data_IF_402203910243
#
_entry.id   IF_402203910243
#
_cell.length_a   1.000
_cell.length_b   1.000
_cell.length_c   1.000
_cell.angle_alpha   90.00
_cell.angle_beta   90.00
_cell.angle_gamma   90.00
#
_symmetry.space_group_name_H-M   'P 1'
#
loop_
_entity.id
_entity.type
_entity.pdbx_description
1 polymer ?
#
# COMPACT_ATOMS: atom_id res chain seq x y z
N UNK A 1 -4.74 -36.64 -56.67
CA UNK A 1 -5.16 -35.40 -56.12
C UNK A 1 -5.89 -36.12 -55.63
N UNK A 2 -6.32 -36.94 -54.73
CA UNK A 2 -7.12 -37.94 -53.55
C UNK A 2 -7.05 -38.12 -52.27
N UNK A 3 -6.34 -37.17 -51.33
CA UNK A 3 -5.67 -36.98 -50.44
C UNK A 3 -6.58 -36.29 -49.28
N UNK A 4 -6.59 -35.28 -49.55
CA UNK A 4 -7.54 -33.85 -48.75
C UNK A 4 -9.13 -34.80 -48.66
N UNK A 5 -9.71 -35.55 -49.42
CA UNK A 5 -11.43 -36.05 -49.18
C UNK A 5 -11.62 -36.96 -48.04
N UNK A 6 -10.26 -37.16 -47.47
CA UNK A 6 -10.59 -38.63 -46.50
C UNK A 6 -10.20 -37.81 -45.01
N UNK A 7 -9.85 -36.21 -44.99
CA UNK A 7 -9.92 -35.94 -43.50
C UNK A 7 -11.42 -34.99 -43.46
N UNK A 8 -12.07 -34.38 -44.78
CA UNK A 8 -13.24 -33.61 -44.20
C UNK A 8 -14.24 -34.51 -43.82
N UNK A 9 -14.40 -35.61 -43.98
CA UNK A 9 -15.83 -36.76 -43.77
C UNK A 9 -15.41 -36.94 -42.61
N UNK A 10 -14.37 -37.46 -41.18
CA UNK A 10 -14.89 -37.54 -40.24
C UNK A 10 -14.71 -36.04 -39.60
N UNK A 11 -14.27 -34.94 -39.49
CA UNK A 11 -14.63 -33.95 -39.19
C UNK A 11 -15.93 -32.99 -39.10
N UNK A 12 -16.42 -33.53 -40.44
CA UNK A 12 -17.84 -32.60 -40.53
C UNK A 12 -18.67 -33.92 -39.85
N UNK A 13 -18.33 -34.86 -39.26
CA UNK A 13 -19.36 -36.00 -38.59
C UNK A 13 -18.44 -35.36 -37.25
N UNK A 14 -17.83 -35.47 -36.85
CA UNK A 14 -17.35 -34.42 -35.42
C UNK A 14 -18.32 -33.48 -34.79
N UNK A 15 -18.26 -32.16 -35.71
CA UNK A 15 -18.89 -31.39 -35.53
C UNK A 15 -20.33 -31.22 -35.82
N UNK A 16 -21.24 -31.82 -36.41
CA UNK A 16 -22.28 -32.33 -36.29
C UNK A 16 -22.98 -33.49 -35.33
N UNK A 17 -21.52 -33.81 -34.49
CA UNK A 17 -22.08 -34.74 -33.28
C UNK A 17 -22.19 -33.50 -32.08
N UNK A 18 -21.19 -32.53 -32.45
CA UNK A 18 -20.94 -31.40 -31.14
C UNK A 18 -22.04 -30.48 -31.09
N UNK A 19 -22.42 -30.30 -32.25
CA UNK A 19 -23.68 -29.37 -32.55
C UNK A 19 -24.90 -30.11 -31.74
N UNK A 20 -24.64 -31.34 -31.97
CA UNK A 20 -26.36 -32.01 -31.63
C UNK A 20 -25.92 -32.34 -30.09
N UNK A 21 -24.97 -32.72 -29.60
CA UNK A 21 -24.82 -32.54 -27.58
C UNK A 21 -25.18 -31.08 -27.66
N UNK A 22 -24.59 -29.89 -28.02
CA UNK A 22 -25.00 -28.28 -27.29
C UNK A 22 -26.69 -27.94 -27.89
N UNK A 23 -27.25 -28.89 -28.31
CA UNK A 23 -29.16 -28.65 -28.95
C UNK A 23 -29.14 -29.77 -27.84
N UNK A 24 -28.86 -30.82 -27.08
CA UNK A 24 -29.56 -31.33 -26.14
C UNK A 24 -30.67 -30.15 -25.09
N UNK A 25 -31.87 -30.30 -24.80
CA UNK A 25 -32.70 -29.23 -23.52
C UNK A 25 -32.18 -29.49 -22.46
N UNK A 26 -31.32 -28.09 -22.36
CA UNK A 26 -31.46 -28.35 -20.42
C UNK A 26 -32.18 -29.14 -19.73
N UNK A 27 -32.03 -30.19 -18.55
CA UNK A 27 -33.11 -30.27 -17.93
C UNK A 27 -33.54 -29.09 -17.17
N UNK A 28 -34.79 -28.23 -17.35
CA UNK A 28 -35.35 -27.03 -16.71
C UNK A 28 -35.33 -27.10 -14.80
N UNK A 29 -34.71 -27.19 -14.30
CA UNK A 29 -34.41 -26.68 -12.82
C UNK A 29 -35.40 -26.41 -12.45
N UNK A 30 -36.30 -27.06 -11.39
CA UNK A 30 -37.80 -26.49 -10.88
C UNK A 30 -37.26 -25.15 -10.17
N UNK A 31 -37.52 -24.30 -10.39
CA UNK A 31 -37.46 -23.07 -9.76
C UNK A 31 -37.81 -23.25 -8.34
N UNK A 32 -36.79 -23.65 -7.15
CA UNK A 32 -37.15 -24.20 -5.83
C UNK A 32 -37.65 -22.61 -5.64
N UNK A 33 -38.93 -22.48 -5.43
CA UNK A 33 -39.49 -21.01 -4.75
C UNK A 33 -39.43 -20.85 -3.27
N UNK A 34 -37.99 -19.98 -2.75
CA UNK A 34 -37.99 -19.97 -1.43
C UNK A 34 -39.18 -18.86 -1.04
N UNK A 35 -39.52 -19.06 -0.34
CA UNK A 35 -40.85 -17.98 0.44
C UNK A 35 -40.11 -16.89 1.40
N UNK A 36 -38.83 -17.09 1.96
CA UNK A 36 -38.10 -16.36 2.63
C UNK A 36 -36.90 -15.95 1.93
N UNK A 37 -36.77 -15.67 0.33
CA UNK A 37 -36.22 -15.27 -0.20
C UNK A 37 -36.33 -13.31 -0.20
N UNK A 38 -37.92 -13.49 -0.10
CA UNK A 38 -38.49 -11.99 0.22
C UNK A 38 -37.97 -11.70 1.25
N UNK A 39 -37.75 -12.52 2.74
CA UNK A 39 -38.28 -12.21 4.38
C UNK A 39 -36.96 -11.10 3.93
N UNK A 40 -37.23 -10.10 5.03
CA UNK A 40 -36.82 -8.80 5.77
C UNK A 40 -35.11 -9.09 6.06
N UNK A 41 -34.08 -9.51 5.40
CA UNK A 41 -33.12 -10.00 6.38
C UNK A 41 -32.62 -8.88 7.52
N UNK A 42 -32.19 -9.61 8.80
CA UNK A 42 -31.94 -8.86 9.91
C UNK A 42 -30.72 -7.87 9.08
N UNK A 43 -29.73 -8.45 8.57
CA UNK A 43 -28.69 -7.66 7.94
C UNK A 43 -29.28 -5.79 7.10
N UNK A 44 -30.50 -6.40 6.30
CA UNK A 44 -31.36 -4.77 5.92
C UNK A 44 -31.90 -3.98 6.59
N UNK A 45 -32.57 -4.57 7.43
CA UNK A 45 -32.76 -3.62 8.86
C UNK A 45 -31.84 -2.92 9.53
N UNK A 46 -30.52 -3.62 9.78
CA UNK A 46 -29.98 -2.91 10.48
C UNK A 46 -28.51 -1.73 9.74
N UNK A 47 -28.47 -2.17 7.87
CA UNK A 47 -28.29 -1.46 7.27
C UNK A 47 -29.13 0.22 7.58
N UNK A 48 -30.71 -0.21 6.95
CA UNK A 48 -31.34 0.83 7.34
C UNK A 48 -31.35 1.81 8.26
N UNK A 49 -31.91 1.20 9.52
CA UNK A 49 -31.29 1.50 10.87
C UNK A 49 -29.59 3.06 10.65
N UNK A 50 -29.99 3.79 10.83
CA UNK A 50 -28.49 4.41 10.92
C UNK A 50 -28.01 4.47 11.87
N UNK A 51 -28.93 4.43 13.42
CA UNK A 51 -28.45 4.13 14.52
C UNK A 51 -29.29 3.65 15.32
N UNK A 52 -29.31 2.03 16.01
CA UNK A 52 -29.63 1.71 16.76
C UNK A 52 -29.13 1.62 18.03
N UNK A 53 -30.35 2.58 19.06
CA UNK A 53 -30.59 2.62 20.40
C UNK A 53 -31.44 1.82 21.20
N UNK A 54 -30.94 0.79 22.05
CA UNK A 54 -31.77 0.00 23.34
C UNK A 54 -31.57 1.07 24.72
N UNK A 55 -32.52 0.32 25.39
CA UNK A 55 -32.66 0.88 26.67
C UNK A 55 -31.32 0.05 27.72
N UNK A 56 -30.70 0.55 28.64
CA UNK A 56 -29.98 0.60 29.11
C UNK A 56 -30.03 1.21 30.85
N UNK A 57 -29.60 -0.07 31.81
CA UNK A 57 -30.02 -0.03 33.05
C UNK A 57 -28.85 0.37 33.62
N UNK A 58 -27.84 0.54 33.24
CA UNK A 58 -26.24 1.08 33.64
C UNK A 58 -26.14 2.51 33.53
N UNK A 59 -25.55 3.54 34.19
CA UNK A 59 -25.50 4.60 34.24
C UNK A 59 -24.75 5.43 33.02
N UNK A 60 -23.66 4.40 32.25
CA UNK A 60 -23.61 5.07 30.74
C UNK A 60 -24.42 4.76 29.84
N UNK A 61 -25.30 6.12 29.79
CA UNK A 61 -26.60 5.69 28.63
C UNK A 61 -25.03 5.84 26.89
N UNK A 62 -24.24 5.80 27.20
CA UNK A 62 -23.27 5.63 25.78
C UNK A 62 -23.56 4.00 25.25
N UNK A 63 -23.85 3.27 26.35
CA UNK A 63 -24.25 1.73 26.26
C UNK A 63 -25.15 1.60 25.33
N UNK A 64 -26.33 2.60 25.57
CA UNK A 64 -27.91 2.33 24.90
C UNK A 64 -27.84 2.49 23.38
N UNK A 65 -26.37 2.92 22.65
CA UNK A 65 -26.01 2.66 21.13
C UNK A 65 -25.67 1.91 20.84
N UNK A 66 -26.37 1.00 20.02
CA UNK A 66 -25.50 -0.19 19.67
C UNK A 66 -24.88 -0.35 18.21
N UNK A 67 -25.66 0.32 17.65
CA UNK A 67 -24.30 0.96 16.58
C UNK A 67 -24.28 2.16 16.39
N UNK A 68 -23.20 2.79 16.24
CA UNK A 68 -22.41 4.18 16.22
C UNK A 68 -22.73 4.34 14.59
N UNK A 69 -23.36 5.39 13.50
CA UNK A 69 -23.20 5.57 12.34
C UNK A 69 -21.55 5.99 12.05
N UNK A 70 -20.89 6.87 12.76
CA UNK A 70 -19.76 7.29 12.83
C UNK A 70 -18.21 6.12 12.42
N UNK A 71 -18.91 4.83 13.68
CA UNK A 71 -18.15 4.03 13.42
C UNK A 71 -17.95 2.74 11.91
N UNK A 72 -19.46 3.26 11.61
CA UNK A 72 -19.56 2.48 10.53
C UNK A 72 -18.89 3.28 8.88
N UNK A 73 -18.85 4.34 8.85
CA UNK A 73 -18.30 5.52 8.01
C UNK A 73 -16.90 5.26 8.21
N UNK A 74 -16.12 5.15 9.44
CA UNK A 74 -14.78 5.06 9.53
C UNK A 74 -14.00 3.65 8.93
N UNK A 75 -14.71 2.23 9.12
CA UNK A 75 -14.45 1.30 8.91
C UNK A 75 -15.12 1.30 7.32
N UNK A 76 -15.45 1.54 6.86
CA UNK A 76 -15.87 1.72 5.45
C UNK A 76 -15.04 2.47 4.66
N UNK A 77 -14.38 3.96 5.11
CA UNK A 77 -13.42 4.66 5.21
C UNK A 77 -12.10 3.83 5.31
N UNK A 78 -11.88 2.85 6.06
CA UNK A 78 -10.32 2.19 6.43
C UNK A 78 -10.50 1.24 6.18
N UNK A 79 -11.34 0.45 5.34
CA UNK A 79 -11.17 -1.07 4.65
C UNK A 79 -11.67 -0.64 2.92
N UNK A 80 -12.23 0.44 2.51
CA UNK A 80 -12.02 0.39 1.25
C UNK A 80 -11.18 1.76 0.65
N UNK A 81 -11.27 2.66 1.24
CA UNK A 81 -10.92 3.93 1.05
C UNK A 81 -9.05 4.06 1.36
N UNK A 82 -8.84 3.94 2.55
CA UNK A 82 -7.69 3.63 2.53
C UNK A 82 -6.91 2.58 2.70
N UNK A 83 -6.91 1.63 2.11
CA UNK A 83 -6.60 0.52 1.34
C UNK A 83 -6.23 0.71 -0.17
N UNK A 84 -6.96 1.41 -0.98
CA UNK A 84 -7.27 1.41 -2.09
C UNK A 84 -6.57 2.58 -2.38
N UNK A 85 -5.89 3.40 -1.68
CA UNK A 85 -5.19 5.08 -1.45
C UNK A 85 -4.11 4.58 -1.23
N UNK A 86 -3.42 3.85 -0.05
CA UNK A 86 -2.41 2.74 0.31
C UNK A 86 -2.12 2.11 -1.13
N UNK A 87 -2.87 1.40 -1.67
CA UNK A 87 -1.88 0.14 -2.52
C UNK A 87 -1.64 1.08 -3.27
N UNK A 88 -2.16 1.88 -4.01
CA UNK A 88 -2.02 2.83 -5.04
C UNK A 88 -0.56 3.87 -5.07
N UNK A 89 -0.61 4.15 -3.65
CA UNK A 89 0.33 5.01 -3.30
C UNK A 89 2.14 4.12 -2.87
N UNK A 90 1.61 3.16 -2.51
CA UNK A 90 2.97 1.99 -2.49
C UNK A 90 3.44 2.08 -4.19
N UNK A 91 2.09 1.14 -4.77
CA UNK A 91 2.40 0.24 -6.24
C UNK A 91 2.72 1.43 -6.92
N UNK A 92 2.34 2.22 -6.91
CA UNK A 92 2.20 3.70 -7.76
C UNK A 92 3.76 4.02 -7.93
N UNK A 93 4.52 4.72 -6.39
CA UNK A 93 5.74 4.78 -6.33
C UNK A 93 7.42 3.55 -6.78
N UNK A 94 6.66 2.42 -5.89
CA UNK A 94 7.40 1.18 -6.67
C UNK A 94 6.93 1.56 -8.04
N UNK A 95 6.28 1.76 -9.06
CA UNK A 95 6.22 1.36 -10.98
C UNK A 95 6.78 2.87 -11.03
N UNK A 96 6.71 4.31 -10.21
CA UNK A 96 8.06 5.08 -10.99
C UNK A 96 9.20 5.06 -10.56
N UNK A 97 9.66 4.23 -9.26
CA UNK A 97 10.84 3.68 -9.52
C UNK A 97 11.76 2.83 -10.42
N UNK A 98 11.06 1.96 -10.87
CA UNK A 98 10.90 0.96 -11.80
C UNK A 98 11.07 1.71 -13.37
N UNK A 99 10.14 2.44 -13.80
CA UNK A 99 10.36 3.03 -14.74
C UNK A 99 11.43 4.04 -14.76
N UNK A 100 12.21 5.33 -13.80
CA UNK A 100 13.11 5.74 -13.58
C UNK A 100 14.11 4.93 -13.91
N UNK A 101 14.63 3.78 -13.13
CA UNK A 101 15.55 2.66 -13.08
C UNK A 101 15.68 2.75 -14.80
N UNK A 102 14.67 2.14 -14.95
CA UNK A 102 14.75 1.23 -16.65
C UNK A 102 15.25 2.86 -17.73
N UNK A 103 14.85 3.64 -17.63
CA UNK A 103 15.00 4.38 -18.62
C UNK A 103 16.20 5.44 -18.01
N UNK A 104 16.66 5.32 -16.96
CA UNK A 104 18.38 6.00 -16.68
C UNK A 104 19.26 5.47 -16.64
N UNK A 105 19.15 4.18 -16.21
CA UNK A 105 20.31 2.63 -15.92
C UNK A 105 20.74 3.36 -14.53
N UNK A 106 22.00 2.34 -14.51
CA UNK A 106 22.70 2.74 -12.96
C UNK A 106 23.88 3.74 -13.28
N UNK A 107 23.27 4.73 -12.17
CA UNK A 107 24.35 5.77 -12.53
C UNK A 107 25.51 5.31 -11.67
N UNK A 108 26.30 5.49 -13.23
CA UNK A 108 27.88 5.00 -12.27
C UNK A 108 28.85 6.41 -12.14
N UNK A 109 29.49 6.12 -11.23
CA UNK A 109 30.81 6.87 -10.56
C UNK A 109 31.98 7.05 -11.92
N UNK A 110 31.46 8.35 -13.05
CA UNK A 110 32.79 8.07 -13.78
C UNK A 110 34.50 8.47 -13.25
N UNK A 111 34.53 9.40 -12.25
CA UNK A 111 35.79 9.85 -12.29
C UNK A 111 36.26 9.05 -11.11
N UNK A 112 36.14 7.58 -10.52
CA UNK A 112 36.33 6.68 -9.19
C UNK A 112 36.71 7.30 -8.04
N UNK A 113 36.81 6.40 -7.08
CA UNK A 113 36.90 7.14 -5.92
C UNK A 113 38.29 8.01 -5.07
N UNK A 114 38.15 8.62 -4.57
CA UNK A 114 39.30 9.84 -4.66
C UNK A 114 40.05 9.62 -3.28
N UNK A 115 40.49 7.98 -2.96
CA UNK A 115 40.95 7.94 -1.54
C UNK A 115 40.99 8.43 -0.16
N UNK A 116 40.51 9.24 -0.45
CA UNK A 116 40.31 10.23 0.84
C UNK A 116 38.97 10.06 1.25
N UNK A 117 38.71 9.85 2.51
CA UNK A 117 37.54 10.57 3.37
C UNK A 117 37.01 11.26 4.50
N UNK A 118 36.26 12.25 3.73
CA UNK A 118 35.83 13.14 5.38
C UNK A 118 34.31 12.74 5.73
N UNK A 119 34.64 13.28 7.19
CA UNK A 119 33.46 13.07 7.90
C UNK A 119 32.63 13.89 7.37
N UNK A 120 31.12 13.64 7.39
CA UNK A 120 30.31 14.09 6.36
C UNK A 120 28.93 14.15 7.89
N UNK A 121 29.43 13.47 8.02
CA UNK A 121 27.75 13.30 9.30
C UNK A 121 28.83 12.48 10.76
N UNK A 122 28.01 13.53 11.89
CA UNK A 122 28.98 12.88 12.91
C UNK A 122 28.59 11.66 13.60
N UNK A 123 28.32 10.93 14.89
CA UNK A 123 28.22 10.17 15.33
C UNK A 123 26.77 9.86 15.52
N UNK A 124 26.38 11.31 16.40
CA UNK A 124 25.32 11.17 16.93
C UNK A 124 23.95 11.24 15.70
N UNK A 125 24.26 12.15 14.66
CA UNK A 125 23.42 12.45 13.47
C UNK A 125 23.50 10.58 12.89
N UNK A 126 24.34 9.56 12.58
CA UNK A 126 23.82 8.59 12.23
C UNK A 126 23.16 7.43 13.22
N UNK A 127 22.99 8.28 14.35
CA UNK A 127 22.84 6.95 15.46
C UNK A 127 21.22 6.94 15.37
N UNK A 128 20.87 8.52 15.82
CA UNK A 128 19.53 9.17 15.46
C UNK A 128 19.08 8.40 14.06
N UNK A 129 19.65 8.26 12.98
CA UNK A 129 19.36 8.42 11.31
C UNK A 129 18.86 6.87 11.52
N UNK A 130 19.66 5.72 12.25
CA UNK A 130 19.92 4.73 11.98
C UNK A 130 18.96 3.66 12.85
N UNK A 131 18.49 4.89 13.94
CA UNK A 131 16.94 4.39 15.25
C UNK A 131 16.11 4.92 14.18
N UNK A 132 15.70 5.93 13.27
CA UNK A 132 14.69 6.06 13.03
C UNK A 132 14.30 5.24 11.90
N UNK A 133 15.69 5.12 11.20
CA UNK A 133 15.20 4.30 9.67
C UNK A 133 14.59 2.77 10.30
N UNK A 134 15.37 1.71 11.32
CA UNK A 134 14.98 0.49 11.60
C UNK A 134 13.47 0.56 12.48
N UNK A 135 13.07 2.21 13.08
CA UNK A 135 11.79 2.29 13.39
C UNK A 135 10.59 1.98 12.32
N UNK A 136 11.30 2.90 11.34
CA UNK A 136 10.62 3.33 10.07
C UNK A 136 10.41 2.35 9.70
N UNK A 137 11.01 1.18 9.00
CA UNK A 137 10.76 -0.57 8.69
C UNK A 137 10.37 -0.82 9.03
N UNK A 138 10.14 -1.23 10.44
CA UNK A 138 8.78 -2.12 11.79
C UNK A 138 7.85 -1.03 11.63
N UNK A 139 7.25 -0.15 11.43
CA UNK A 139 6.20 0.43 11.89
C UNK A 139 6.18 0.32 10.41
N UNK A 140 6.62 0.45 9.20
CA UNK A 140 5.99 0.34 7.22
C UNK A 140 5.50 -0.83 7.39
N UNK A 141 6.35 -2.31 7.86
CA UNK A 141 5.58 -3.67 7.95
C UNK A 141 4.37 -3.65 9.01
N UNK A 142 4.09 -3.53 10.22
CA UNK A 142 3.41 -3.50 10.55
C UNK A 142 2.18 -2.61 10.81
N UNK A 143 2.37 -1.90 10.03
CA UNK A 143 1.18 -0.81 9.24
C UNK A 143 0.72 -1.46 8.21
N UNK A 144 1.84 -2.08 7.07
CA UNK A 144 1.58 -3.10 5.67
C UNK A 144 0.54 -3.81 6.28
N UNK A 145 0.86 -4.79 8.06
CA UNK A 145 -0.24 -6.01 8.26
C UNK A 145 -1.27 -5.18 8.71
N UNK A 146 -1.16 -4.13 9.17
CA UNK A 146 -2.88 -3.67 9.73
C UNK A 146 -3.94 -3.52 8.17
N UNK A 147 -3.25 -3.12 7.47
CA UNK A 147 -4.01 -2.70 6.19
C UNK A 147 -4.52 -3.61 5.46
N UNK A 148 -3.42 -4.56 4.68
CA UNK A 148 -3.05 -5.64 4.10
C UNK A 148 -3.00 -6.67 4.53
N UNK A 149 -2.81 -7.18 5.86
CA UNK A 149 -2.39 -8.41 6.34
C UNK A 149 -3.76 -9.38 6.04
N UNK A 150 -4.75 -9.10 6.45
CA UNK A 150 -6.02 -9.70 6.14
C UNK A 150 -6.33 -10.60 5.06
N UNK A 151 -6.26 -9.39 3.89
CA UNK A 151 -6.72 -10.10 2.88
C UNK A 151 -5.30 -10.75 2.00
N UNK A 152 -4.42 -10.29 2.45
CA UNK A 152 -2.92 -10.60 2.22
C UNK A 152 -2.12 -11.85 2.43
N UNK A 153 -2.27 -11.92 3.67
CA UNK A 153 -1.44 -12.87 4.59
C UNK A 153 -2.26 -13.87 5.34
N UNK A 154 -3.04 -13.46 5.50
CA UNK A 154 -3.76 -14.49 6.19
C UNK A 154 -4.79 -16.17 5.36
N UNK A 155 -4.49 -15.75 4.19
CA UNK A 155 -4.89 -17.06 3.37
C UNK A 155 -3.39 -17.87 2.72
N UNK A 156 -2.54 -16.63 3.24
CA UNK A 156 -1.05 -17.66 2.78
C UNK A 156 -0.10 -18.46 4.40
N UNK A 157 -0.60 -17.84 5.57
CA UNK A 157 0.05 -18.65 6.61
C UNK A 157 -0.71 -19.08 7.82
N UNK A 158 -2.61 -18.70 7.19
CA UNK A 158 -3.43 -19.16 8.28
C UNK A 158 -3.84 -18.95 8.99
N UNK A 159 -4.84 -18.98 10.05
CA UNK A 159 -5.46 -17.65 10.82
C UNK A 159 -4.43 -17.44 12.18
N UNK A 160 -4.20 -18.75 12.83
CA UNK A 160 -3.27 -18.98 14.00
C UNK A 160 -2.03 -17.91 13.56
N UNK A 161 -1.03 -18.76 12.92
CA UNK A 161 -0.13 -17.45 12.40
C UNK A 161 -0.43 -16.46 12.31
N UNK A 162 -1.25 -15.92 11.55
CA UNK A 162 -1.69 -14.55 11.38
C UNK A 162 -1.83 -14.12 12.43
N UNK A 163 -2.84 -14.27 13.27
CA UNK A 163 -3.02 -14.07 14.57
C UNK A 163 -1.51 -13.41 15.78
N UNK A 164 -1.33 -14.52 15.85
CA UNK A 164 -0.12 -13.88 16.56
C UNK A 164 1.17 -13.32 15.98
N UNK A 165 0.86 -13.54 14.65
CA UNK A 165 1.88 -12.27 13.79
C UNK A 165 1.36 -11.05 13.64
N UNK A 166 0.32 -11.05 13.92
CA UNK A 166 -0.63 -9.30 13.90
C UNK A 166 -0.33 -8.50 15.21
N UNK A 167 -1.09 -9.66 16.22
CA UNK A 167 -0.43 -9.41 17.76
C UNK A 167 0.92 -8.52 18.12
N UNK A 168 1.92 -9.26 18.04
CA UNK A 168 3.57 -8.98 18.10
C UNK A 168 3.82 -7.70 16.92
N UNK A 169 2.83 -7.65 15.58
CA UNK A 169 3.12 -6.14 14.93
C UNK A 169 2.31 -5.06 15.26
N UNK A 170 1.72 -5.69 15.98
CA UNK A 170 0.76 -4.67 16.76
C UNK A 170 1.51 -3.73 18.22
N UNK A 171 2.10 -4.84 19.04
CA UNK A 171 3.04 -4.24 19.60
C UNK A 171 4.04 -3.49 19.23
N UNK A 172 4.57 -4.03 18.44
CA UNK A 172 6.23 -3.53 17.48
C UNK A 172 5.37 -1.81 17.19
N UNK A 173 4.31 -1.66 16.68
CA UNK A 173 3.72 -0.56 16.43
C UNK A 173 3.58 -0.05 17.00
N UNK A 174 2.98 0.29 17.64
CA UNK A 174 2.77 1.07 19.17
C UNK A 174 3.35 1.70 19.90
N UNK A 175 4.43 0.84 20.40
CA UNK A 175 5.70 1.40 21.03
C UNK A 175 6.63 2.04 20.31
N UNK A 176 7.25 1.38 19.18
CA UNK A 176 8.35 2.17 18.03
C UNK A 176 7.61 3.07 17.05
N UNK A 177 6.21 4.06 17.13
CA UNK A 177 6.03 4.72 16.65
C UNK A 177 6.45 5.72 17.97
N UNK A 178 6.44 5.96 19.33
CA UNK A 178 7.33 6.91 19.93
C UNK A 178 8.76 7.22 19.85
N UNK A 179 9.68 6.41 20.25
CA UNK A 179 10.93 6.89 19.26
C UNK A 179 11.30 7.21 17.84
N UNK A 180 10.45 6.44 16.98
CA UNK A 180 10.18 6.93 15.89
C UNK A 180 10.42 8.50 15.55
N UNK A 181 9.05 8.96 16.07
CA UNK A 181 8.30 10.54 16.19
C UNK A 181 9.66 11.26 16.76
N UNK A 182 10.33 10.59 17.83
CA UNK A 182 11.21 11.73 18.38
C UNK A 182 12.61 11.55 17.44
N UNK A 183 12.92 10.50 17.11
CA UNK A 183 14.22 10.27 16.02
C UNK A 183 13.63 11.56 14.85
N UNK A 184 12.78 11.74 14.73
CA UNK A 184 12.24 12.41 13.51
C UNK A 184 12.12 13.82 13.56
N UNK A 185 11.98 14.27 14.70
CA UNK A 185 11.89 15.04 15.42
C UNK A 185 13.49 16.01 15.21
N UNK A 186 14.08 15.05 16.27
CA UNK A 186 16.03 15.00 16.29
C UNK A 186 16.36 15.48 14.73
N UNK A 187 16.35 14.61 14.00
CA UNK A 187 17.02 15.08 12.67
C UNK A 187 15.97 15.92 11.69
N UNK A 188 15.33 16.65 11.87
CA UNK A 188 14.82 18.26 11.87
C UNK A 188 15.26 19.25 12.36
N UNK A 189 15.09 19.39 13.56
CA UNK A 189 15.70 20.11 14.49
C UNK A 189 17.21 19.85 13.96
N UNK A 190 18.29 19.05 13.70
CA UNK A 190 19.57 18.83 13.36
C UNK A 190 19.92 19.52 12.14
N UNK A 191 19.01 19.69 11.29
CA UNK A 191 18.94 19.79 9.64
C UNK A 191 18.17 21.08 9.66
N UNK A 192 17.61 21.21 10.18
CA UNK A 192 16.74 22.76 9.67
C UNK A 192 17.84 23.89 9.52
N UNK A 193 18.45 24.24 10.11
CA UNK A 193 19.19 25.39 10.17
C UNK A 193 20.02 24.83 8.35
N UNK A 194 20.47 24.10 8.14
CA UNK A 194 20.82 23.63 6.98
C UNK A 194 19.90 23.72 5.73
N UNK A 195 19.02 23.42 5.83
CA UNK A 195 17.49 22.89 4.62
C UNK A 195 16.70 24.26 4.25
N UNK A 196 17.12 25.19 4.98
CA UNK A 196 16.88 26.75 4.17
C UNK A 196 16.83 26.80 2.80
N UNK A 197 16.19 26.75 2.04
CA UNK A 197 16.07 27.33 0.01
C UNK A 197 17.40 28.37 0.21
N UNK A 198 17.91 28.44 -0.52
CA UNK A 198 18.24 29.64 -0.87
C UNK A 198 18.37 29.54 -2.18
N UNK A 199 19.01 31.30 -3.16
CA UNK A 199 18.58 31.23 -4.29
C UNK A 199 19.68 30.40 -5.08
N UNK A 200 20.59 30.03 -5.06
CA UNK A 200 21.49 28.73 -5.45
C UNK A 200 20.43 27.21 -5.63
N UNK A 201 19.86 26.89 -4.83
CA UNK A 201 18.83 25.79 -4.54
C UNK A 201 17.93 26.18 -5.78
N UNK A 202 17.06 26.76 -5.89
CA UNK A 202 16.81 27.27 -6.74
C UNK A 202 17.08 27.01 -8.44
N UNK A 203 18.52 27.67 -8.93
CA UNK A 203 19.37 27.82 -9.91
C UNK A 203 19.60 26.18 -10.42
N UNK A 204 19.79 25.30 -8.90
CA UNK A 204 20.45 24.04 -9.05
C UNK A 204 18.48 23.24 -9.84
N UNK A 205 17.64 23.41 -9.21
CA UNK A 205 16.54 22.61 -10.06
C UNK A 205 16.10 23.09 -11.12
N UNK A 206 16.34 24.55 -12.01
CA UNK A 206 16.74 25.15 -13.05
C UNK A 206 17.22 24.22 -14.10
N UNK A 207 18.43 23.88 -13.30
CA UNK A 207 19.23 23.06 -14.22
C UNK A 207 19.33 21.64 -13.94
N UNK A 208 18.16 21.14 -13.80
CA UNK A 208 17.59 20.10 -13.52
C UNK A 208 18.32 18.89 -12.73
N UNK A 209 18.99 19.27 -11.89
CA UNK A 209 19.11 19.05 -10.27
C UNK A 209 20.75 18.23 -10.61
N UNK A 210 21.45 18.12 -11.76
CA UNK A 210 22.43 17.01 -12.33
C UNK A 210 21.56 15.32 -12.53
N UNK A 211 20.43 15.56 -12.90
CA UNK A 211 19.45 14.23 -12.64
C UNK A 211 19.50 14.44 -14.40
N UNK A 212 19.55 15.91 -15.30
CA UNK A 212 19.43 16.23 -16.31
C UNK A 212 20.27 16.76 -16.60
N UNK A 213 21.76 16.02 -17.60
CA UNK A 213 22.99 16.24 -18.46
C UNK A 213 24.29 16.18 -17.32
N UNK A 214 25.48 16.18 -17.81
CA UNK A 214 26.84 15.72 -17.01
C UNK A 214 26.57 16.94 -16.35
N UNK A 215 26.54 17.74 -15.73
CA UNK A 215 26.54 19.35 -15.61
C UNK A 215 26.81 18.79 -14.04
N UNK A 216 27.98 19.45 -13.31
CA UNK A 216 27.92 19.43 -12.05
C UNK A 216 27.95 20.98 -11.72
N UNK A 217 26.23 21.19 -11.08
CA UNK A 217 26.15 22.44 -10.32
C UNK A 217 26.40 22.77 -9.14
N UNK A 218 27.39 24.00 -8.59
CA UNK A 218 27.71 23.81 -7.18
C UNK A 218 26.94 23.78 -6.25
N UNK A 219 27.18 22.55 -5.75
CA UNK A 219 26.73 22.07 -4.48
C UNK A 219 27.19 22.47 -3.45
N UNK A 220 26.48 23.25 -2.08
CA UNK A 220 27.23 23.12 -1.01
C UNK A 220 27.17 21.84 0.06
N UNK A 221 27.10 21.77 1.23
CA UNK A 221 26.94 20.51 2.42
C UNK A 221 25.91 20.08 1.92
N UNK A 222 24.74 20.05 1.17
CA UNK A 222 23.38 18.94 0.54
C UNK A 222 23.22 19.92 -1.02
N UNK A 223 22.75 19.36 -1.68
CA UNK A 223 21.84 19.16 -2.86
C UNK A 223 20.47 19.50 -2.75
N UNK A 224 20.13 20.21 -4.17
CA UNK A 224 18.67 20.65 -3.62
C UNK A 224 17.58 19.66 -3.98
N UNK A 225 17.77 18.37 -4.55
CA UNK A 225 17.08 17.02 -4.55
C UNK A 225 17.36 16.32 -2.95
N UNK A 226 18.50 16.83 -2.04
CA UNK A 226 18.12 16.01 -0.14
C UNK A 226 17.58 17.23 -0.04
N UNK A 227 17.72 18.55 0.03
CA UNK A 227 16.57 19.43 1.07
C UNK A 227 15.67 19.38 0.71
N UNK A 228 14.97 19.24 -1.09
CA UNK A 228 13.54 19.09 -1.12
C UNK A 228 12.75 18.00 -0.05
N UNK A 229 13.49 16.69 -0.06
CA UNK A 229 12.77 15.37 0.10
C UNK A 229 12.35 15.76 2.17
N UNK A 230 13.39 16.84 2.72
CA UNK A 230 13.44 16.72 3.68
C UNK A 230 12.67 18.26 4.30
N UNK A 231 12.22 18.80 3.08
CA UNK A 231 11.06 19.81 3.29
C UNK A 231 9.62 20.14 3.40
N UNK A 232 9.42 18.81 3.35
CA UNK A 232 7.98 18.33 2.82
C UNK A 232 7.34 17.23 4.03
N UNK A 233 7.96 17.08 5.39
CA UNK A 233 7.91 16.67 6.86
C UNK A 233 7.94 17.60 7.50
#
# INVERSE_FOLDING_TARGET
MSSFARFIRPTIGAWALLLLIMAAPAPSLAQQINPTASSVNERQLLQEMDRIQGRVSIPDQRSSVLIQPAGREWREFRNVVLRWIGGVAVLGMLAVLVIFYLTRGMIRLESGRSGRTIVRFNTFERFVHWMTATCFVILAISGLNITFGRPLLLPLIGFDAFSDWSQWAKFAHNYLSFPFTIGVVLIFLMWIGGNIPNKVDLEWIKRGGGLIGHDHPPARRFNAGKRGSTGLL
#
